data_IF_772669882489
#
_entry.id   IF_772669882489
#
_cell.length_a   1.000
_cell.length_b   1.000
_cell.length_c   1.000
_cell.angle_alpha   90.00
_cell.angle_beta   90.00
_cell.angle_gamma   90.00
#
_symmetry.space_group_name_H-M   'P 1'
#
loop_
_entity.id
_entity.type
_entity.pdbx_description
1 polymer ?
#
# COMPACT_ATOMS: atom_id res chain seq x y z
N UNK A 1 18.73 3.87 1.68
CA UNK A 1 19.14 2.41 1.99
C UNK A 1 17.88 2.02 2.40
N UNK A 2 18.31 0.53 2.60
CA UNK A 2 17.13 -0.36 2.52
C UNK A 2 17.04 -1.04 3.86
N UNK A 3 15.82 -1.39 4.13
CA UNK A 3 15.40 -2.38 5.19
C UNK A 3 14.70 -4.14 4.83
N UNK A 4 15.16 -5.39 5.56
CA UNK A 4 14.73 -6.54 4.93
C UNK A 4 14.58 -7.11 6.17
N UNK A 5 13.06 -7.04 5.97
CA UNK A 5 12.00 -7.56 6.78
C UNK A 5 12.75 -9.19 7.66
N UNK A 6 12.78 -9.81 6.54
CA UNK A 6 13.00 -10.97 7.02
C UNK A 6 14.50 -11.52 7.46
N UNK A 7 15.23 -10.63 7.75
CA UNK A 7 16.80 -10.62 8.45
C UNK A 7 16.34 -10.41 9.79
N UNK A 8 15.42 -8.83 10.09
CA UNK A 8 15.27 -8.19 11.10
C UNK A 8 16.00 -6.77 11.47
N UNK A 9 16.60 -6.70 10.16
CA UNK A 9 17.87 -5.99 10.21
C UNK A 9 17.85 -4.42 8.74
N UNK A 10 18.00 -3.81 8.59
CA UNK A 10 18.24 -2.26 7.92
C UNK A 10 19.21 -1.55 8.71
N UNK A 11 19.66 -1.16 7.42
CA UNK A 11 20.72 0.34 7.17
C UNK A 11 19.96 1.11 6.35
N UNK A 12 20.36 2.56 7.77
CA UNK A 12 20.48 3.75 7.00
C UNK A 12 21.48 4.38 6.46
N UNK A 13 21.56 5.38 5.26
CA UNK A 13 22.60 6.41 5.11
C UNK A 13 22.56 7.59 5.77
N UNK A 14 23.58 7.96 6.56
CA UNK A 14 23.64 8.95 7.14
C UNK A 14 24.00 10.20 5.81
N UNK A 15 23.31 11.42 5.64
CA UNK A 15 24.34 12.65 4.60
C UNK A 15 25.31 13.05 5.23
N UNK A 16 26.45 13.54 4.57
CA UNK A 16 27.78 14.27 4.84
C UNK A 16 27.75 15.39 6.16
N UNK A 17 26.24 15.91 6.88
CA UNK A 17 26.25 17.07 7.55
C UNK A 17 24.87 17.16 7.91
N UNK A 18 24.60 16.17 8.66
CA UNK A 18 23.47 15.80 9.43
C UNK A 18 24.33 16.77 10.57
N UNK A 19 23.75 17.75 11.34
CA UNK A 19 23.93 18.42 12.66
C UNK A 19 23.46 17.37 13.47
N UNK A 20 24.32 17.04 14.32
CA UNK A 20 23.80 16.50 15.39
C UNK A 20 24.93 16.94 16.37
N UNK A 21 23.62 17.13 17.63
CA UNK A 21 23.96 17.79 18.77
C UNK A 21 25.57 17.19 19.77
N UNK A 22 25.80 15.65 19.28
CA UNK A 22 26.79 15.17 20.04
C UNK A 22 27.96 15.14 19.25
N UNK A 23 28.99 15.69 19.95
CA UNK A 23 30.45 15.72 19.72
C UNK A 23 30.94 14.47 19.17
N UNK A 24 30.13 13.44 18.76
CA UNK A 24 30.75 11.82 18.45
C UNK A 24 30.85 11.70 17.32
N UNK A 25 31.65 11.21 16.51
CA UNK A 25 31.80 11.09 15.29
C UNK A 25 30.95 9.58 15.00
N UNK A 26 29.85 10.16 14.16
CA UNK A 26 28.59 8.75 14.10
C UNK A 26 29.33 8.43 12.52
N UNK A 27 28.98 7.15 12.74
CA UNK A 27 29.18 6.59 11.38
C UNK A 27 28.52 6.55 10.48
N UNK A 28 29.21 6.76 9.06
CA UNK A 28 28.42 7.07 7.95
C UNK A 28 27.22 5.90 7.86
N UNK A 29 26.45 4.66 7.89
CA UNK A 29 25.69 4.30 8.64
C UNK A 29 25.48 3.65 9.70
N UNK A 30 23.87 3.79 10.06
CA UNK A 30 23.32 3.21 11.28
C UNK A 30 22.66 1.87 10.99
N UNK A 31 22.54 1.30 11.47
CA UNK A 31 21.41 -0.20 11.58
C UNK A 31 20.17 -0.39 12.38
N UNK A 32 19.10 -0.32 11.73
CA UNK A 32 17.75 -0.75 12.10
C UNK A 32 17.72 -1.88 12.36
N UNK A 33 16.71 -2.64 13.64
CA UNK A 33 15.75 -3.38 13.92
C UNK A 33 14.43 -3.22 13.50
N UNK A 34 14.07 -4.37 12.99
CA UNK A 34 12.71 -4.13 12.94
C UNK A 34 11.89 -3.61 13.95
N UNK A 35 12.03 -3.75 15.12
CA UNK A 35 11.39 -3.07 16.52
C UNK A 35 11.69 -1.43 16.27
N UNK A 36 12.39 -1.12 15.72
CA UNK A 36 12.54 0.31 15.82
C UNK A 36 11.79 1.08 14.78
N UNK A 37 11.08 -0.03 13.65
CA UNK A 37 10.70 0.67 12.60
C UNK A 37 8.97 0.52 12.40
N UNK A 38 8.63 1.86 12.53
CA UNK A 38 6.88 2.43 13.03
C UNK A 38 6.20 2.19 11.36
N UNK A 39 5.48 0.71 11.75
CA UNK A 39 4.50 0.45 10.61
C UNK A 39 3.27 0.34 11.13
N UNK A 40 2.90 1.27 12.05
CA UNK A 40 1.31 2.00 12.65
C UNK A 40 0.85 0.73 12.82
N UNK A 41 1.54 -0.54 13.74
CA UNK A 41 0.80 -1.83 14.28
C UNK A 41 0.98 -3.11 13.25
N UNK A 42 0.95 -2.59 12.29
CA UNK A 42 1.62 -3.50 11.21
C UNK A 42 3.18 -4.01 10.85
N UNK A 43 3.41 -5.53 10.41
CA UNK A 43 4.35 -5.99 9.89
C UNK A 43 5.02 -4.90 9.31
N UNK A 44 6.33 -4.71 9.33
CA UNK A 44 7.29 -4.59 8.36
C UNK A 44 7.50 -4.96 7.26
N UNK A 45 7.56 -3.94 5.84
CA UNK A 45 7.87 -4.76 4.50
C UNK A 45 9.15 -4.22 4.56
N UNK A 46 9.70 -4.48 2.90
CA UNK A 46 10.47 -4.31 2.43
C UNK A 46 10.59 -2.84 2.08
N UNK A 47 11.42 -1.66 2.71
CA UNK A 47 11.71 -0.60 2.62
C UNK A 47 13.15 -0.53 1.45
N UNK A 48 12.71 0.26 0.50
CA UNK A 48 14.14 0.84 0.01
C UNK A 48 14.08 1.87 -0.61
N UNK A 49 15.42 2.82 -0.33
CA UNK A 49 15.61 4.40 -1.10
C UNK A 49 15.01 5.21 -0.77
N UNK A 50 14.11 4.81 0.61
CA UNK A 50 13.67 5.76 1.07
C UNK A 50 13.76 6.91 2.07
N UNK A 51 13.46 8.28 2.47
CA UNK A 51 13.68 9.48 2.95
C UNK A 51 13.09 9.01 4.32
N UNK A 52 14.11 9.00 5.59
CA UNK A 52 13.78 8.47 6.95
C UNK A 52 13.95 9.53 8.11
N UNK A 53 12.76 10.16 9.10
CA UNK A 53 13.51 10.42 10.02
C UNK A 53 13.45 9.47 11.08
N UNK A 54 14.69 9.37 12.06
CA UNK A 54 14.87 8.47 13.23
C UNK A 54 15.65 9.09 14.52
N UNK A 55 15.27 8.80 15.36
CA UNK A 55 16.19 9.08 16.54
C UNK A 55 17.28 8.24 16.63
N UNK A 56 18.76 8.93 17.25
CA UNK A 56 20.02 7.82 17.32
C UNK A 56 20.26 7.51 18.55
N UNK A 57 20.41 6.48 18.45
CA UNK A 57 20.73 6.08 20.12
C UNK A 57 22.03 5.05 20.38
N UNK A 58 22.98 5.52 21.74
CA UNK A 58 24.21 4.48 21.45
C UNK A 58 23.51 3.44 22.54
N UNK A 59 23.64 2.00 21.96
CA UNK A 59 23.59 0.99 22.95
C UNK A 59 24.85 0.84 23.55
N UNK A 60 24.98 1.28 25.20
CA UNK A 60 25.98 1.45 25.69
C UNK A 60 26.78 -0.17 25.68
N UNK A 61 25.68 -1.44 25.93
CA UNK A 61 26.39 -2.94 26.12
C UNK A 61 27.26 -3.17 24.61
N UNK A 62 26.57 -3.12 23.25
CA UNK A 62 27.55 -3.36 22.00
C UNK A 62 28.16 -1.97 21.70
N UNK A 63 28.08 -1.16 22.62
CA UNK A 63 29.07 -0.06 21.88
C UNK A 63 28.37 0.16 20.60
N UNK A 64 27.28 0.41 20.14
CA UNK A 64 27.13 0.78 18.56
C UNK A 64 25.96 1.92 18.70
N UNK A 65 25.85 2.71 17.76
CA UNK A 65 25.32 3.31 17.10
C UNK A 65 23.81 2.69 16.49
N UNK A 66 22.62 2.70 17.02
CA UNK A 66 21.45 2.39 16.51
C UNK A 66 20.13 3.69 16.26
N UNK A 67 19.02 3.38 15.12
CA UNK A 67 18.11 3.97 14.68
C UNK A 67 17.18 3.77 16.07
N UNK A 68 16.49 4.78 16.14
CA UNK A 68 15.43 4.42 17.43
C UNK A 68 14.09 4.91 16.30
N UNK A 69 13.08 4.41 16.75
CA UNK A 69 11.88 4.91 16.31
C UNK A 69 11.57 5.94 15.10
N UNK A 70 11.88 4.50 13.83
CA UNK A 70 12.03 4.93 12.24
C UNK A 70 10.90 5.55 11.92
N UNK A 71 10.53 6.70 11.04
CA UNK A 71 9.47 6.92 10.18
C UNK A 71 9.86 7.71 9.19
N UNK A 72 8.98 7.54 8.02
CA UNK A 72 8.96 8.85 7.39
C UNK A 72 8.78 10.18 7.53
N UNK A 73 8.98 11.35 6.75
CA UNK A 73 9.05 12.06 7.00
C UNK A 73 7.78 13.33 7.56
N UNK A 74 8.16 13.45 8.76
CA UNK A 74 7.09 14.21 9.33
C UNK A 74 6.40 13.42 10.65
N UNK A 75 7.34 11.89 11.01
CA UNK A 75 6.76 11.36 12.04
C UNK A 75 5.52 10.60 11.61
N UNK A 76 5.52 10.20 10.29
CA UNK A 76 4.39 9.30 9.40
C UNK A 76 4.92 7.81 9.51
N UNK A 77 3.64 6.64 9.66
CA UNK A 77 4.51 5.50 10.04
C UNK A 77 4.53 5.41 8.04
N UNK A 78 5.21 3.60 8.22
CA UNK A 78 5.82 3.19 6.96
C UNK A 78 4.18 2.01 6.87
N UNK A 79 3.46 3.32 6.32
CA UNK A 79 2.26 2.19 6.27
C UNK A 79 1.46 2.09 4.48
N UNK A 80 0.50 1.85 3.56
CA UNK A 80 0.87 1.54 2.05
C UNK A 80 0.15 3.26 1.91
N UNK A 81 -0.76 3.80 2.69
CA UNK A 81 -0.73 4.81 2.83
C UNK A 81 0.04 5.50 2.15
N UNK A 82 1.17 5.55 2.93
CA UNK A 82 1.40 6.95 2.86
C UNK A 82 2.96 6.46 1.64
N UNK A 83 3.34 5.13 1.59
CA UNK A 83 4.37 4.87 1.07
C UNK A 83 3.84 4.78 -0.72
N UNK A 84 2.89 4.54 -0.84
CA UNK A 84 2.00 4.75 -2.20
C UNK A 84 1.64 6.11 -2.97
N UNK A 85 2.02 7.14 -1.88
CA UNK A 85 0.88 8.40 -1.77
C UNK A 85 -0.44 8.42 -2.53
N UNK A 86 -1.53 7.42 -1.51
CA UNK A 86 -2.42 7.00 -1.38
C UNK A 86 -3.55 8.46 -1.16
N UNK A 87 -4.55 8.52 -2.51
CA UNK A 87 -5.47 9.34 -2.28
C UNK A 87 -6.69 8.82 -2.61
N UNK A 88 -7.35 8.76 -1.52
CA UNK A 88 -9.25 8.37 -1.27
C UNK A 88 -9.71 9.56 -1.96
N UNK A 89 -10.72 8.83 -2.29
CA UNK A 89 -11.60 9.90 -3.19
C UNK A 89 -13.04 9.44 -1.91
N UNK A 90 -13.04 9.67 -0.70
CA UNK A 90 -13.91 9.92 0.44
C UNK A 90 -15.34 9.83 0.01
N UNK A 91 -15.86 10.73 -0.60
CA UNK A 91 -16.95 11.68 -0.95
C UNK A 91 -18.39 11.03 -1.40
N UNK A 92 -17.46 9.67 -2.45
CA UNK A 92 -18.44 8.51 -3.37
C UNK A 92 -18.12 7.24 -3.12
N UNK A 93 -19.35 6.45 -2.86
CA UNK A 93 -19.60 4.89 -2.66
C UNK A 93 -19.60 4.71 -4.06
N UNK A 94 -19.15 3.50 -4.64
CA UNK A 94 -18.89 2.80 -6.18
C UNK A 94 -19.28 1.32 -5.94
N UNK A 95 -19.98 1.16 -6.44
CA UNK A 95 -20.81 -0.38 -6.89
C UNK A 95 -19.61 -0.86 -7.96
N UNK A 96 -19.09 -2.32 -7.69
CA UNK A 96 -18.80 -3.45 -8.72
C UNK A 96 -18.85 -4.34 -8.46
N UNK A 97 -18.29 -5.51 -9.11
CA UNK A 97 -18.24 -6.97 -8.92
C UNK A 97 -16.65 -7.66 -9.04
N UNK A 98 -16.31 -8.42 -7.93
CA UNK A 98 -15.27 -9.03 -7.73
C UNK A 98 -14.61 -9.41 -9.37
N UNK A 99 -13.66 -8.96 -9.67
CA UNK A 99 -13.51 -9.49 -11.19
C UNK A 99 -12.71 -11.09 -11.72
N UNK A 100 -11.71 -10.55 -10.72
CA UNK A 100 -10.23 -11.65 -10.18
C UNK A 100 -10.00 -11.43 -8.60
N UNK A 101 -9.59 -12.56 -7.83
CA UNK A 101 -8.69 -12.78 -6.67
C UNK A 101 -7.72 -13.39 -7.01
N UNK A 102 -6.67 -13.38 -6.69
CA UNK A 102 -5.09 -13.79 -6.36
C UNK A 102 -5.11 -14.21 -4.37
N UNK A 103 -5.64 -15.29 -4.55
CA UNK A 103 -4.97 -15.35 -2.80
C UNK A 103 -3.58 -15.70 -2.12
N UNK A 104 -2.49 -15.66 -3.61
CA UNK A 104 -1.67 -16.20 -3.10
C UNK A 104 -0.69 -14.78 -2.73
N UNK A 105 -0.75 -13.80 -3.65
CA UNK A 105 -0.32 -12.34 -3.22
C UNK A 105 -1.54 -11.56 -2.74
N UNK A 106 -3.05 -12.07 -2.38
CA UNK A 106 -3.55 -10.89 -1.58
C UNK A 106 -4.14 -9.99 -2.36
N UNK A 107 -4.20 -9.38 -3.47
CA UNK A 107 -5.08 -8.63 -4.59
C UNK A 107 -5.87 -9.40 -5.79
N UNK A 108 -6.78 -8.29 -6.13
CA UNK A 108 -7.28 -8.71 -7.30
C UNK A 108 -7.87 -7.20 -8.08
N UNK A 109 -9.01 -7.79 -8.88
CA UNK A 109 -9.61 -6.78 -9.24
C UNK A 109 -10.82 -6.86 -9.36
N UNK A 110 -11.85 -5.71 -9.19
CA UNK A 110 -12.78 -5.17 -9.05
C UNK A 110 -13.49 -4.57 -10.45
N UNK A 111 -14.25 -4.91 -11.26
CA UNK A 111 -15.33 -4.58 -12.72
C UNK A 111 -16.23 -3.14 -11.54
N UNK A 112 -15.75 -1.88 -11.59
CA UNK A 112 -17.04 -1.36 -11.59
C UNK A 112 -18.31 -0.90 -12.51
N UNK A 113 -19.08 -0.90 -11.67
CA UNK A 113 -20.45 -0.77 -12.74
C UNK A 113 -20.55 -0.12 -13.70
N UNK A 114 -21.38 -0.42 -14.90
CA UNK A 114 -21.49 0.43 -16.31
C UNK A 114 -22.25 2.20 -15.49
N UNK A 115 -21.88 2.72 -16.20
CA UNK A 115 -22.67 4.25 -15.87
C UNK A 115 -22.45 4.94 -14.73
N UNK A 116 -21.18 4.47 -14.30
CA UNK A 116 -20.32 4.89 -12.81
C UNK A 116 -19.98 6.11 -13.45
N UNK A 117 -20.52 7.48 -12.17
CA UNK A 117 -19.42 8.46 -12.51
C UNK A 117 -18.22 8.85 -11.84
N UNK A 118 -17.22 8.12 -12.72
CA UNK A 118 -15.53 8.08 -11.92
C UNK A 118 -14.97 9.27 -12.52
N UNK A 119 -14.34 9.49 -11.62
CA UNK A 119 -13.95 10.71 -11.51
C UNK A 119 -12.69 11.01 -12.83
N UNK A 120 -12.38 12.08 -13.28
CA UNK A 120 -11.46 11.88 -14.99
C UNK A 120 -9.92 11.36 -14.24
N UNK A 121 -9.37 11.74 -13.28
CA UNK A 121 -8.57 11.63 -12.53
C UNK A 121 -8.12 9.69 -12.55
N UNK A 122 -9.39 8.76 -11.84
CA UNK A 122 -8.91 8.16 -12.12
C UNK A 122 -9.21 7.44 -13.18
N UNK A 123 -10.01 7.77 -14.19
CA UNK A 123 -10.39 7.14 -15.71
C UNK A 123 -8.72 7.34 -15.67
N UNK A 124 -8.03 8.11 -16.07
CA UNK A 124 -7.15 8.17 -16.76
C UNK A 124 -5.96 7.27 -16.41
N UNK A 125 -5.85 7.14 -14.91
CA UNK A 125 -5.01 6.02 -14.36
C UNK A 125 -5.42 4.53 -14.74
N UNK A 126 -6.75 4.38 -14.44
CA UNK A 126 -7.30 2.96 -15.36
C UNK A 126 -6.73 2.89 -16.87
N UNK A 127 -6.73 4.17 -17.81
CA UNK A 127 -6.72 3.82 -19.24
C UNK A 127 -5.19 3.94 -18.91
N UNK A 128 -4.12 4.40 -18.65
CA UNK A 128 -3.25 4.20 -18.77
C UNK A 128 -2.80 2.87 -17.77
N UNK A 129 -3.09 2.12 -16.93
CA UNK A 129 -3.05 0.84 -16.33
C UNK A 129 -3.47 -0.62 -17.63
N UNK A 130 -4.44 0.19 -18.37
CA UNK A 130 -4.85 -0.70 -19.55
C UNK A 130 -4.04 -0.58 -20.95
N UNK A 131 -3.54 0.77 -21.32
CA UNK A 131 -2.41 0.84 -22.12
C UNK A 131 -0.88 0.27 -21.64
N UNK A 132 -0.56 -0.07 -20.70
CA UNK A 132 0.57 -0.61 -19.98
C UNK A 132 0.48 -2.24 -19.89
N UNK A 133 -0.76 -2.59 -19.72
CA UNK A 133 -1.06 -3.81 -19.79
C UNK A 133 -1.25 -4.28 -21.05
N UNK A 134 -1.41 -3.66 -21.72
CA UNK A 134 -1.22 -4.02 -23.80
C UNK A 134 -0.35 -4.13 -24.23
N UNK A 135 0.88 -3.19 -23.61
CA UNK A 135 2.39 -3.19 -24.20
C UNK A 135 2.44 -4.51 -23.77
N UNK A 136 2.53 -5.49 -22.29
CA UNK A 136 3.28 -6.50 -21.86
C UNK A 136 2.33 -7.54 -22.26
N UNK A 137 1.43 -7.30 -23.26
CA UNK A 137 1.07 -8.84 -24.21
C UNK A 137 -0.44 -9.30 -23.15
N UNK A 138 -0.80 -8.49 -22.22
CA UNK A 138 -2.09 -9.03 -21.55
C UNK A 138 -3.41 -7.98 -21.86
N UNK A 139 -3.71 -8.66 -22.95
CA UNK A 139 -5.03 -8.13 -23.40
C UNK A 139 -5.91 -7.99 -22.39
N UNK A 140 -6.99 -6.72 -22.11
CA UNK A 140 -7.97 -7.22 -22.11
C UNK A 140 -9.03 -7.86 -22.44
N UNK A 141 -10.48 -8.47 -22.53
CA UNK A 141 -11.25 -8.98 -22.53
C UNK A 141 -12.46 -7.57 -22.66
N UNK A 142 -12.90 -7.02 -23.00
CA UNK A 142 -13.98 -6.17 -22.53
C UNK A 142 -13.40 -4.50 -22.47
N UNK A 143 -14.40 -3.83 -22.34
CA UNK A 143 -14.65 -2.26 -22.40
C UNK A 143 -14.62 -2.01 -20.73
N UNK A 144 -14.39 -2.77 -19.84
CA UNK A 144 -14.68 -2.57 -18.39
C UNK A 144 -14.14 -1.80 -17.93
N UNK A 145 -14.20 -1.08 -16.78
CA UNK A 145 -12.99 -0.19 -16.05
C UNK A 145 -13.19 -1.30 -14.95
N UNK A 146 -11.84 -1.25 -14.56
CA UNK A 146 -11.26 -2.24 -13.61
C UNK A 146 -10.37 -1.39 -13.21
N UNK A 147 -10.56 -1.54 -11.60
CA UNK A 147 -9.62 -0.97 -10.31
C UNK A 147 -8.98 -2.09 -9.55
N UNK A 148 -7.85 -1.89 -9.63
CA UNK A 148 -7.17 -3.19 -7.88
C UNK A 148 -7.47 -2.90 -6.80
N UNK A 149 -7.63 -4.23 -6.43
CA UNK A 149 -7.39 -4.01 -4.66
C UNK A 149 -6.08 -4.76 -4.01
N UNK A 150 -6.38 -4.99 -2.70
CA UNK A 150 -5.87 -5.64 -1.57
C UNK A 150 -6.66 -6.69 -0.31
N UNK A 151 -6.34 -7.57 -0.17
CA UNK A 151 -7.20 -7.67 1.29
C UNK A 151 -6.82 -6.87 2.01
N UNK A 152 -6.31 -5.98 2.35
CA UNK A 152 -5.93 -4.70 3.47
C UNK A 152 -6.91 -4.03 3.01
N UNK A 153 -7.40 -3.28 2.60
CA UNK A 153 -8.41 -2.75 1.70
C UNK A 153 -10.03 -3.13 2.27
N UNK A 154 -9.92 -4.52 2.43
CA UNK A 154 -11.35 -5.05 2.70
C UNK A 154 -11.52 -4.73 4.03
N UNK A 155 -12.78 -3.98 4.53
CA UNK A 155 -13.26 -3.33 5.64
C UNK A 155 -13.93 -4.20 6.29
N UNK A 156 -14.58 -5.61 5.83
CA UNK A 156 -15.04 -6.10 6.33
C UNK A 156 -15.04 -7.73 6.07
N UNK A 157 -14.30 -8.65 7.05
CA UNK A 157 -13.94 -10.09 6.38
C UNK A 157 -14.88 -10.55 5.32
N UNK A 158 -14.70 -10.66 4.81
CA UNK A 158 -15.20 -11.90 3.28
C UNK A 158 -14.40 -12.56 2.64
N UNK A 159 -14.66 -13.76 1.67
CA UNK A 159 -14.16 -14.05 0.97
C UNK A 159 -14.43 -14.05 -0.64
N UNK A 160 -13.38 -12.80 -1.09
CA UNK A 160 -13.51 -12.17 -2.55
C UNK A 160 -13.54 -13.26 -3.54
N UNK A 161 -15.01 -13.84 -4.18
CA UNK A 161 -14.99 -14.18 -5.10
C UNK A 161 -15.61 -13.90 -6.29
N UNK A 162 -15.35 -14.50 -7.96
CA UNK A 162 -15.73 -13.76 -8.75
C UNK A 162 -16.84 -13.89 -8.61
N UNK A 163 -17.47 -12.47 -9.70
CA UNK A 163 -18.96 -12.20 -9.66
C UNK A 163 -19.51 -11.60 -8.05
N UNK A 164 -18.84 -11.78 -7.11
CA UNK A 164 -19.47 -10.95 -5.55
C UNK A 164 -20.00 -9.71 -6.00
N UNK A 165 -20.54 -9.14 -5.30
CA UNK A 165 -21.14 -7.53 -5.53
C UNK A 165 -20.40 -7.05 -4.67
N UNK A 166 -19.69 -6.08 -4.76
CA UNK A 166 -18.79 -5.17 -3.61
C UNK A 166 -19.27 -3.79 -4.01
N UNK A 167 -19.64 -3.31 -2.21
CA UNK A 167 -19.20 -1.19 -2.40
C UNK A 167 -18.23 -0.91 -1.99
N UNK A 168 -17.28 0.28 -2.37
CA UNK A 168 -15.58 0.50 -2.20
C UNK A 168 -16.08 2.12 -2.73
N UNK A 169 -14.85 2.73 -2.23
CA UNK A 169 -14.07 4.12 -2.86
C UNK A 169 -13.30 4.18 -3.62
N UNK A 170 -13.51 4.79 -3.97
CA UNK A 170 -12.14 4.41 -5.24
C UNK A 170 -10.77 5.44 -4.81
N UNK A 171 -9.59 5.05 -5.14
CA UNK A 171 -8.39 5.61 -4.85
C UNK A 171 -7.37 6.05 -6.14
N UNK A 172 -6.34 7.03 -6.06
CA UNK A 172 -5.67 7.07 -6.85
C UNK A 172 -4.12 6.63 -6.47
N UNK A 173 -3.29 5.91 -6.60
CA UNK A 173 -1.96 5.70 -5.81
C UNK A 173 -1.01 6.03 -6.84
N UNK A 174 0.95 5.77 -6.96
CA UNK A 174 1.53 5.71 -7.97
C UNK A 174 1.44 4.24 -8.53
N UNK A 175 0.55 3.72 -8.05
CA UNK A 175 0.76 2.60 -9.17
C UNK A 175 -0.55 2.24 -9.82
N UNK A 176 -1.78 2.92 -9.52
CA UNK A 176 -2.58 3.67 -10.43
C UNK A 176 -4.22 3.65 -9.91
N UNK A 177 -4.95 3.24 -10.28
CA UNK A 177 -6.54 2.99 -9.78
C UNK A 177 -6.86 2.21 -8.84
N UNK A 178 -7.18 2.09 -7.31
CA UNK A 178 -7.73 1.08 -6.77
C UNK A 178 -9.24 1.51 -6.00
N UNK A 179 -9.30 0.26 -5.37
CA UNK A 179 -10.18 0.12 -4.38
C UNK A 179 -10.08 0.20 -2.79
N UNK A 180 -10.86 0.90 -2.18
CA UNK A 180 -10.46 1.18 -0.63
C UNK A 180 -11.86 0.87 -0.05
N UNK A 181 -11.87 0.72 1.12
CA UNK A 181 -13.11 0.28 2.31
C UNK A 181 -14.13 -0.68 1.58
N UNK A 182 -13.44 -1.65 1.18
CA UNK A 182 -14.15 -2.95 0.56
C UNK A 182 -15.34 -3.41 1.29
N UNK A 183 -16.82 -3.51 1.25
CA UNK A 183 -17.44 -4.46 1.91
C UNK A 183 -18.67 -5.15 0.77
N UNK A 184 -18.65 -6.54 1.27
CA UNK A 184 -19.64 -7.07 0.33
C UNK A 184 -20.88 -6.64 0.54
N UNK A 185 -22.06 -6.12 -0.72
CA UNK A 185 -23.24 -6.46 -0.64
C UNK A 185 -24.17 -7.34 -0.14
N UNK A 186 -25.08 -7.30 1.12
CA UNK A 186 -25.54 -8.37 2.02
C UNK A 186 -27.10 -8.98 1.40
N UNK A 187 -26.99 -8.22 0.18
CA UNK A 187 -28.34 -8.97 -0.32
C UNK A 187 -27.73 -10.38 -0.99
N UNK A 188 -29.02 -11.27 -0.15
CA UNK A 188 -28.83 -12.62 -1.04
C UNK A 188 -28.39 -12.78 -1.98
N UNK A 189 -27.78 -13.40 -3.01
CA UNK A 189 -28.08 -13.99 -3.93
C UNK A 189 -29.23 -14.80 -3.96
N UNK A 190 -29.74 -14.54 -4.86
CA UNK A 190 -30.87 -14.95 -4.65
C UNK A 190 -31.53 -16.11 -4.83
N UNK A 191 -31.86 -16.81 -3.81
CA UNK A 191 -31.94 -18.37 -2.97
C UNK A 191 -32.43 -18.74 -4.53
N UNK A 192 -32.11 -19.80 -5.49
CA UNK A 192 -32.93 -20.54 -6.10
C UNK A 192 -34.15 -20.41 -5.42
N UNK A 193 -35.34 -20.86 -6.01
CA UNK A 193 -36.27 -21.05 -5.90
C UNK A 193 -36.70 -22.03 -7.20
N UNK A 194 -36.06 -23.51 -7.00
CA UNK A 194 -36.68 -24.88 -7.41
C UNK A 194 -36.14 -25.46 -6.82
#
# INVERSE_FOLDING_TARGET
KFFMPRKGVGYISLEENIACDMELALPQEIVVDAMEVNCGGKRPTRLDNLEVEFGIYKDRQAQKFQAHNMTLPGGKPFVNEHLLHRDVIKDELFMGSIAFWNWTDLWGFITVAEGSNIPERVQQKIDKQTELAALKGKMRKGNEARVYFRAENIAEPFCPQEGLQVFFNLYVDDRGAGAANIIHDPTPLGGKKE
#
